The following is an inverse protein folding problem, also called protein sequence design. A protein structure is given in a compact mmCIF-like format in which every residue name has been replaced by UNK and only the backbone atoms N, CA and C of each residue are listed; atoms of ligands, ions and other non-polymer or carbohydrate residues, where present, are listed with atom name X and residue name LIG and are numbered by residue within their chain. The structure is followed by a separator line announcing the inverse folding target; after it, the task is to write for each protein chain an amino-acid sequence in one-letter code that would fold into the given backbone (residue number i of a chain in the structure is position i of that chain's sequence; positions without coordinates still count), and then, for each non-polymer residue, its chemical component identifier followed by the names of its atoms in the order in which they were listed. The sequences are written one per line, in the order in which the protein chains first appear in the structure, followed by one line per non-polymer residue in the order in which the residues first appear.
data_IF_608895539054
#
_entry.id   IF_608895539054
#
_cell.length_a   1.000
_cell.length_b   1.000
_cell.length_c   1.000
_cell.angle_alpha   90.00
_cell.angle_beta   90.00
_cell.angle_gamma   90.00
#
_symmetry.space_group_name_H-M   'P 1'
#
loop_
_entity.id
_entity.type
_entity.pdbx_description
1 polymer ?
#
# COMPACT_ATOMS: atom_id res chain seq x y z
N UNK A 1 -10.46 -11.73 9.08
CA UNK A 1 -10.30 -10.88 8.30
C UNK A 1 -9.10 -11.29 7.84
N UNK A 2 -7.89 -10.88 9.07
CA UNK A 2 -6.45 -10.85 7.79
C UNK A 2 -6.06 -12.16 7.95
N UNK A 3 -6.32 -13.20 7.92
CA UNK A 3 -6.21 -14.46 7.69
C UNK A 3 -5.60 -14.29 6.17
N UNK A 4 -6.44 -13.72 4.94
CA UNK A 4 -6.69 -13.96 3.87
C UNK A 4 -5.33 -12.66 3.42
N UNK A 5 -5.47 -11.71 4.42
CA UNK A 5 -3.84 -10.32 4.09
C UNK A 5 -2.97 -11.38 4.18
N UNK A 6 -2.64 -12.33 5.39
CA UNK A 6 -1.60 -12.96 6.03
C UNK A 6 -0.90 -13.57 4.46
N UNK A 7 -2.18 -14.39 4.17
CA UNK A 7 -1.80 -15.43 2.96
C UNK A 7 -1.46 -15.02 1.16
N UNK A 8 -2.06 -13.55 1.01
CA UNK A 8 -1.56 -12.51 0.24
C UNK A 8 0.06 -12.24 0.44
N UNK A 9 0.39 -11.54 1.69
CA UNK A 9 1.62 -10.92 1.82
C UNK A 9 2.84 -12.46 1.65
N UNK A 10 2.20 -13.13 2.59
CA UNK A 10 3.24 -15.04 1.99
C UNK A 10 3.36 -14.83 0.36
N UNK A 11 2.12 -15.01 -0.37
CA UNK A 11 2.15 -15.03 -1.83
C UNK A 11 3.47 -14.51 -2.03
N UNK A 12 3.23 -13.20 -2.01
CA UNK A 12 3.90 -12.09 -2.36
C UNK A 12 5.80 -12.14 -2.05
N UNK A 13 5.80 -12.74 -0.97
CA UNK A 13 7.15 -12.59 -0.59
C UNK A 13 7.68 -14.28 -1.30
N UNK A 14 6.99 -15.22 -1.43
CA UNK A 14 7.40 -16.40 -1.89
C UNK A 14 7.48 -16.38 -3.66
N UNK A 15 6.63 -15.37 -4.03
CA UNK A 15 7.22 -14.67 -5.49
C UNK A 15 8.43 -14.37 -5.44
N UNK A 16 8.63 -13.88 -4.60
CA UNK A 16 10.26 -13.04 -4.40
C UNK A 16 9.72 -11.47 -4.78
N UNK A 17 8.23 -11.15 -4.88
CA UNK A 17 8.24 -9.50 -5.26
C UNK A 17 8.27 -8.66 -4.01
N UNK A 18 8.88 -9.16 -2.57
CA UNK A 18 9.07 -8.11 -1.46
C UNK A 18 10.24 -8.46 -1.11
N UNK A 19 11.43 -8.64 -1.52
CA UNK A 19 12.92 -8.14 -0.93
C UNK A 19 12.83 -7.89 0.56
N UNK A 20 13.16 -7.96 1.76
CA UNK A 20 13.29 -7.29 2.92
C UNK A 20 11.89 -6.38 2.88
N UNK A 21 12.25 -5.25 2.75
CA UNK A 21 11.16 -4.42 3.30
C UNK A 21 10.42 -3.59 2.30
N UNK A 22 10.35 -4.19 1.16
CA UNK A 22 10.22 -3.53 0.05
C UNK A 22 9.31 -3.78 -0.32
N UNK A 23 7.77 -3.81 0.12
CA UNK A 23 6.31 -4.28 -0.53
C UNK A 23 5.89 -3.11 0.99
N UNK A 24 4.59 -3.19 0.56
CA UNK A 24 3.81 -2.38 1.77
C UNK A 24 2.22 -2.52 1.02
N UNK A 25 1.04 -2.38 2.16
CA UNK A 25 -0.73 -3.06 1.99
C UNK A 25 -0.91 -2.16 2.67
N UNK A 26 -2.48 -1.54 2.17
CA UNK A 26 -3.25 -0.67 3.08
C UNK A 26 -4.15 -1.33 2.51
N UNK A 27 -5.49 -1.19 3.01
CA UNK A 27 -7.16 -2.44 3.25
C UNK A 27 -8.21 -0.79 4.13
N UNK A 28 -8.46 -0.32 3.19
CA UNK A 28 -9.80 0.51 3.90
C UNK A 28 -10.66 -0.75 4.31
N UNK A 29 -11.46 -0.43 5.63
CA UNK A 29 -12.28 -1.15 6.05
C UNK A 29 -13.47 -0.44 6.77
N UNK A 30 -14.46 -1.08 6.61
CA UNK A 30 -15.85 -0.47 7.01
C UNK A 30 -15.87 -0.37 8.12
N UNK A 31 -17.23 0.22 9.02
CA UNK A 31 -17.22 0.42 10.28
C UNK A 31 -17.41 -1.00 10.87
N UNK A 32 -18.61 -1.33 10.45
CA UNK A 32 -19.16 -2.99 10.95
C UNK A 32 -17.88 -4.16 10.61
N UNK A 33 -17.21 -3.89 10.01
CA UNK A 33 -15.90 -4.78 9.90
C UNK A 33 -15.06 -5.06 10.73
N UNK A 34 -14.78 -3.89 11.24
CA UNK A 34 -14.27 -3.20 12.50
C UNK A 34 -14.61 -3.36 13.65
N UNK A 35 -15.93 -3.50 13.99
CA UNK A 35 -16.79 -3.52 15.12
C UNK A 35 -16.48 -5.49 15.36
N UNK A 36 -16.92 -6.00 14.41
CA UNK A 36 -17.11 -7.45 14.14
C UNK A 36 -15.58 -8.30 14.73
N UNK A 37 -14.52 -7.51 14.86
CA UNK A 37 -13.54 -7.87 15.66
C UNK A 37 -13.16 -7.38 16.67
N UNK A 38 -13.72 -6.25 16.86
CA UNK A 38 -13.06 -5.25 18.51
C UNK A 38 -13.98 -4.42 18.51
N UNK A 39 -14.61 -4.58 19.65
CA UNK A 39 -15.35 -3.54 20.18
C UNK A 39 -15.23 -2.49 20.96
N UNK A 40 -14.05 -1.83 20.81
CA UNK A 40 -13.18 -0.76 21.71
C UNK A 40 -13.14 0.30 20.21
N UNK A 41 -13.59 1.57 20.32
CA UNK A 41 -13.20 3.32 19.75
C UNK A 41 -12.24 2.95 20.78
N UNK A 42 -11.50 2.28 21.50
CA UNK A 42 -9.92 2.82 22.12
C UNK A 42 -8.85 3.36 21.43
N UNK A 43 -8.22 4.42 21.22
CA UNK A 43 -7.23 4.84 20.94
C UNK A 43 -6.22 4.88 21.94
N UNK A 44 -4.83 4.02 20.97
CA UNK A 44 -3.92 3.38 21.88
C UNK A 44 -3.01 4.09 21.99
N UNK A 45 -2.40 4.94 20.24
CA UNK A 45 -1.71 6.14 20.43
C UNK A 45 -2.07 6.82 19.19
N UNK A 46 -1.80 8.10 18.61
CA UNK A 46 -1.97 9.41 18.01
C UNK A 46 -0.61 9.13 17.37
N UNK A 47 -0.74 9.47 15.99
CA UNK A 47 0.18 9.48 14.71
C UNK A 47 0.26 10.61 14.40
N UNK A 48 0.82 11.61 14.04
CA UNK A 48 0.74 12.83 13.39
C UNK A 48 0.82 12.20 11.52
N UNK A 49 0.39 12.99 10.84
CA UNK A 49 0.63 12.47 9.68
C UNK A 49 0.54 13.63 8.61
N UNK A 50 2.02 13.72 7.84
CA UNK A 50 2.54 15.24 7.23
C UNK A 50 1.56 15.36 5.76
N UNK A 51 0.45 15.04 5.97
CA UNK A 51 -0.54 15.23 4.67
C UNK A 51 -1.86 15.21 4.97
N UNK A 52 -2.53 16.01 3.90
CA UNK A 52 -4.14 16.54 4.64
C UNK A 52 -5.06 15.09 3.83
N UNK A 53 -5.56 14.22 4.83
CA UNK A 53 -6.16 13.18 4.83
C UNK A 53 -7.44 13.18 5.23
N UNK A 54 -8.62 14.72 4.92
CA UNK A 54 -9.53 14.83 5.30
C UNK A 54 -10.62 14.20 4.64
N UNK A 55 -9.94 13.96 3.38
CA UNK A 55 -11.63 13.33 2.33
C UNK A 55 -11.42 12.05 3.12
N UNK A 56 -10.62 11.57 3.67
CA UNK A 56 -10.51 9.85 4.75
C UNK A 56 -11.20 9.93 6.11
N UNK A 57 -11.57 11.34 6.54
CA UNK A 57 -11.59 10.97 7.82
C UNK A 57 -13.01 10.34 8.27
N UNK A 58 -12.21 9.61 9.38
CA UNK A 58 -13.10 8.83 10.05
C UNK A 58 -13.02 7.05 9.46
N UNK A 59 -12.56 6.91 8.35
CA UNK A 59 -12.32 5.32 7.87
C UNK A 59 -11.18 5.30 8.41
N UNK A 60 -11.07 3.84 8.27
CA UNK A 60 -10.27 2.96 9.04
C UNK A 60 -9.48 1.85 8.13
N UNK A 61 -8.35 1.69 8.22
CA UNK A 61 -7.41 0.97 7.26
C UNK A 61 -6.25 0.13 8.49
N UNK A 62 -6.65 -1.45 7.47
CA UNK A 62 -5.40 -2.19 7.72
C UNK A 62 -4.28 -1.39 7.23
N UNK A 63 -2.85 -1.69 7.94
CA UNK A 63 -1.86 -1.47 7.69
C UNK A 63 -0.55 -1.95 7.66
N UNK A 64 0.76 -1.89 6.87
CA UNK A 64 1.61 -3.26 6.60
C UNK A 64 2.34 -1.83 7.63
N UNK A 65 3.52 -2.39 8.77
CA UNK A 65 4.48 -0.88 9.20
C UNK A 65 5.55 -0.48 9.00
N UNK A 66 6.39 0.54 9.30
CA UNK A 66 7.47 0.93 8.78
C UNK A 66 8.41 -0.40 8.76
N UNK A 67 9.42 -0.25 7.76
CA UNK A 67 10.57 -1.39 7.65
C UNK A 67 10.46 -2.71 8.27
N UNK A 68 9.00 -3.40 7.83
CA UNK A 68 8.32 -4.86 8.33
C UNK A 68 9.15 -5.20 6.92
N UNK A 69 8.63 -6.76 7.31
CA UNK A 69 9.37 -7.90 6.13
C UNK A 69 8.01 -9.07 6.05
N UNK A 70 7.20 -8.72 4.88
CA UNK A 70 5.96 -9.70 4.61
C UNK A 70 6.04 -11.53 5.21
N UNK A 71 7.62 -11.69 5.25
CA UNK A 71 7.77 -13.14 5.50
C UNK A 71 7.45 -13.30 6.89
N UNK A 72 7.45 -12.27 7.80
CA UNK A 72 7.56 -12.46 9.15
C UNK A 72 5.78 -11.88 10.06
N UNK A 73 4.92 -11.78 8.80
CA UNK A 73 3.67 -11.17 9.61
C UNK A 73 2.50 -12.31 9.56
N UNK A 74 3.08 -13.06 9.06
CA UNK A 74 1.87 -14.28 9.69
C UNK A 74 2.58 -14.49 11.17
N UNK A 75 3.71 -14.46 11.57
CA UNK A 75 4.03 -14.83 12.90
C UNK A 75 4.20 -14.26 13.89
N UNK A 76 4.37 -12.73 12.94
CA UNK A 76 3.80 -11.27 14.06
C UNK A 76 2.73 -10.72 13.56
N UNK A 77 2.12 -10.70 13.49
CA UNK A 77 0.76 -9.77 12.71
C UNK A 77 0.57 -8.42 13.46
N UNK A 78 -0.01 -9.02 15.26
CA UNK A 78 0.50 -7.56 16.20
C UNK A 78 1.66 -6.79 15.99
N UNK A 79 2.47 -7.53 15.67
CA UNK A 79 3.75 -6.47 15.57
C UNK A 79 4.16 -5.25 13.99
N UNK A 80 3.84 -6.44 13.20
CA UNK A 80 4.27 -6.28 11.66
C UNK A 80 2.54 -5.23 10.87
N UNK A 81 1.73 -5.33 11.83
CA UNK A 81 0.42 -4.49 10.90
C UNK A 81 -0.27 -3.54 12.83
N UNK A 82 -1.19 -2.62 11.67
CA UNK A 82 -1.87 -1.96 12.68
C UNK A 82 -3.39 -1.55 11.99
N UNK A 83 -3.95 -1.55 12.46
CA UNK A 83 -5.44 -1.25 12.56
C UNK A 83 -5.51 0.40 12.74
N UNK A 84 -5.94 0.97 12.22
CA UNK A 84 -5.95 2.65 12.08
C UNK A 84 -6.69 3.07 11.81
N UNK A 85 -7.43 4.59 12.08
CA UNK A 85 -8.30 5.01 11.61
C UNK A 85 -7.78 6.72 11.44
N UNK A 86 -8.20 7.39 10.68
CA UNK A 86 -8.32 8.41 10.09
C UNK A 86 -8.86 9.72 11.01
N UNK A 87 -8.02 10.35 12.01
CA UNK A 87 -8.72 11.16 12.84
C UNK A 87 -9.99 12.53 11.71
N UNK A 88 -10.85 12.93 12.68
CA UNK A 88 -11.61 13.55 11.99
C UNK A 88 -11.72 14.94 11.11
N UNK A 89 -10.01 15.12 11.74
CA UNK A 89 -9.61 16.73 10.72
C UNK A 89 -8.54 15.84 9.74
N UNK A 90 -8.46 15.01 9.78
CA UNK A 90 -7.54 14.38 8.77
C UNK A 90 -6.20 14.36 8.88
N UNK A 91 -5.09 15.01 9.83
CA UNK A 91 -4.11 15.22 10.21
C UNK A 91 -3.24 14.22 10.61
N UNK A 92 -4.14 13.13 11.33
CA UNK A 92 -3.56 12.63 12.09
C UNK A 92 -3.85 10.84 12.07
N UNK A 93 -3.99 9.98 12.26
CA UNK A 93 -3.70 8.53 12.40
C UNK A 93 -4.27 7.93 13.86
N UNK A 94 -5.39 7.49 14.88
CA UNK A 94 -6.01 7.08 15.91
C UNK A 94 -5.69 5.69 15.83
N UNK A 95 -4.16 5.07 16.33
CA UNK A 95 -4.20 3.44 16.29
C UNK A 95 -4.98 3.14 17.42
N UNK A 96 -5.54 1.80 16.98
CA UNK A 96 -6.54 1.48 17.45
C UNK A 96 -5.88 -0.61 17.96
N UNK A 97 -5.21 -0.63 17.23
CA UNK A 97 -4.68 -2.23 17.27
C UNK A 97 -3.36 -2.18 16.97
N UNK A 98 -2.27 -3.40 17.05
CA UNK A 98 -1.00 -3.67 15.80
C UNK A 98 0.11 -2.51 16.82
N UNK A 99 1.01 -2.46 15.80
CA UNK A 99 2.40 -2.04 16.16
C UNK A 99 2.67 -2.23 17.57
N UNK A 100 2.28 -3.23 18.31
CA UNK A 100 2.47 -3.97 19.78
C UNK A 100 4.01 -3.26 20.32
N UNK A 101 5.17 -2.80 19.70
CA UNK A 101 6.27 -2.62 20.04
C UNK A 101 6.85 -1.23 19.38
N UNK A 102 5.73 -0.49 19.44
CA UNK A 102 6.35 1.08 19.21
C UNK A 102 6.33 1.50 17.74
N UNK A 103 5.80 0.66 16.96
CA UNK A 103 6.19 0.64 15.49
C UNK A 103 5.44 1.86 14.88
N UNK A 104 5.33 2.22 13.55
CA UNK A 104 4.09 2.69 12.96
C UNK A 104 3.37 2.43 11.59
N UNK A 105 3.11 3.25 10.77
CA UNK A 105 2.85 2.90 9.70
C UNK A 105 4.06 2.75 9.06
N UNK A 106 3.82 2.03 7.50
CA UNK A 106 4.86 2.77 6.41
C UNK A 106 4.77 3.69 6.13
N UNK A 107 6.28 4.33 5.90
CA UNK A 107 6.72 5.60 5.55
C UNK A 107 6.09 5.96 4.50
N UNK A 108 5.83 5.22 3.22
CA UNK A 108 4.84 5.46 2.21
C UNK A 108 3.12 5.48 2.56
N UNK A 109 2.96 5.60 3.77
CA UNK A 109 1.43 5.89 3.72
C UNK A 109 0.80 6.79 3.40
N UNK A 110 0.96 8.09 3.65
CA UNK A 110 0.83 9.29 3.19
C UNK A 110 0.64 8.86 1.00
N UNK A 111 1.46 7.94 0.59
CA UNK A 111 1.27 7.76 -1.05
C UNK A 111 0.53 6.92 -1.17
N UNK A 112 -0.57 5.75 0.28
CA UNK A 112 -1.18 5.12 -0.12
C UNK A 112 -2.71 6.23 0.36
N UNK A 113 -2.71 6.72 1.62
CA UNK A 113 -3.83 7.48 1.63
C UNK A 113 -3.81 8.40 0.29
N UNK A 114 -3.13 8.81 -0.58
CA UNK A 114 -3.53 9.54 -2.08
C UNK A 114 -3.93 8.81 -2.78
N UNK A 115 -3.70 7.74 -2.96
CA UNK A 115 -3.95 6.65 -4.07
C UNK A 115 -5.72 6.15 -3.30
N UNK A 116 -6.08 6.24 -2.04
CA UNK A 116 -7.30 5.16 -1.64
C UNK A 116 -7.98 6.83 -2.11
N UNK A 117 -7.68 7.82 -1.79
CA UNK A 117 -8.66 9.04 -1.81
C UNK A 117 -9.09 9.09 -3.74
N UNK A 118 -7.97 8.99 -5.09
CA UNK A 118 -8.24 9.05 -5.85
C UNK A 118 -9.16 7.54 -6.33
N UNK A 119 -8.78 6.23 -6.06
CA UNK A 119 -9.43 5.18 -6.21
C UNK A 119 -11.37 5.26 -5.93
N UNK A 120 -11.46 6.26 -4.93
CA UNK A 120 -12.46 6.31 -4.33
C UNK A 120 -13.67 7.20 -5.13
N UNK A 121 -12.91 8.01 -5.52
CA UNK A 121 -13.31 8.99 -6.78
C UNK A 121 -13.90 8.17 -8.05
N UNK A 122 -13.18 6.68 -8.06
CA UNK A 122 -13.52 5.94 -9.29
C UNK A 122 -14.46 4.99 -9.24
N UNK A 123 -14.41 3.88 -7.82
CA UNK A 123 -14.78 3.22 -7.74
C UNK A 123 -14.66 3.09 -5.83
N UNK A 124 -16.12 3.19 -5.26
CA UNK A 124 -15.65 2.74 -3.64
C UNK A 124 -15.76 1.23 -3.60
N UNK A 125 -15.80 0.29 -4.13
CA UNK A 125 -15.69 -1.07 -4.03
C UNK A 125 -13.86 -1.22 -4.16
N UNK A 126 -12.89 -0.16 -4.71
CA UNK A 126 -11.51 -0.21 -4.73
C UNK A 126 -10.83 0.13 -3.28
N UNK A 127 -10.57 -0.71 -2.26
CA UNK A 127 -10.28 -0.75 -1.29
C UNK A 127 -9.14 -1.38 -0.90
N UNK A 128 -8.36 -1.49 -1.47
CA UNK A 128 -6.89 -2.17 -1.46
C UNK A 128 -6.06 -1.31 -2.22
N UNK A 129 -4.87 -0.72 -1.20
CA UNK A 129 -3.62 -0.35 -2.37
C UNK A 129 -2.35 -0.88 -1.37
N UNK A 130 -2.22 -1.63 -2.99
CA UNK A 130 -0.40 -2.57 -2.27
C UNK A 130 0.77 -2.00 -3.52
N UNK A 131 1.76 -2.11 -2.84
CA UNK A 131 3.30 -2.13 -3.31
C UNK A 131 4.11 -3.29 -3.16
N UNK A 132 4.96 -3.34 -4.54
CA UNK A 132 5.77 -4.56 -4.40
C UNK A 132 6.45 -4.31 -5.63
N UNK A 133 7.83 -5.40 -5.52
CA UNK A 133 8.71 -5.42 -6.57
C UNK A 133 8.70 -6.48 -7.78
N UNK A 134 7.26 -6.57 -8.27
CA UNK A 134 7.61 -7.59 -9.65
C UNK A 134 8.62 -7.69 -10.43
N UNK A 135 9.58 -8.76 -10.25
CA UNK A 135 11.09 -8.79 -10.97
C UNK A 135 10.84 -8.03 -12.00
N UNK A 136 9.94 -9.41 -12.71
CA UNK A 136 9.87 -9.10 -14.60
C UNK A 136 9.54 -7.55 -14.84
N UNK A 137 8.40 -7.13 -13.86
CA UNK A 137 8.22 -5.57 -14.37
C UNK A 137 9.15 -4.67 -14.29
N UNK A 138 10.08 -5.06 -13.08
CA UNK A 138 11.03 -3.98 -13.04
C UNK A 138 12.01 -4.30 -13.86
N UNK A 139 12.34 -5.25 -14.32
CA UNK A 139 13.02 -5.40 -15.74
C UNK A 139 12.66 -4.76 -16.60
N UNK A 140 11.52 -5.05 -17.63
CA UNK A 140 10.92 -4.11 -18.21
C UNK A 140 10.94 -2.73 -18.14
N UNK A 141 11.51 -1.98 -17.28
CA UNK A 141 11.39 -0.42 -17.34
C UNK A 141 12.29 -0.20 -17.43
N UNK A 142 13.64 -0.85 -17.92
CA UNK A 142 15.35 -0.83 -18.37
C UNK A 142 15.03 -0.75 -19.23
N UNK A 143 14.21 -1.68 -20.26
CA UNK A 143 13.99 -2.59 -21.25
C UNK A 143 13.18 -1.13 -22.79
N UNK A 144 13.74 0.21 -22.66
CA UNK A 144 13.13 1.06 -23.41
C UNK A 144 13.67 0.77 -24.51
N UNK A 145 13.25 0.61 -25.57
CA UNK A 145 13.09 1.13 -26.75
C UNK A 145 13.81 2.40 -26.78
N UNK A 146 15.05 2.83 -27.29
CA UNK A 146 15.79 3.97 -27.81
C UNK A 146 14.83 4.01 -29.06
N UNK A 147 13.97 4.62 -29.52
CA UNK A 147 13.90 5.22 -31.21
C UNK A 147 15.60 6.00 -31.39
N UNK A 148 15.87 5.38 -32.32
CA UNK A 148 16.83 5.88 -32.56
C UNK A 148 16.37 6.67 -34.42
N UNK A 149 16.58 7.48 -34.47
CA UNK A 149 15.81 8.70 -35.56
C UNK A 149 16.63 8.60 -36.62
N UNK A 150 17.40 7.56 -36.60
CA UNK A 150 18.63 7.76 -38.30
C UNK A 150 17.73 5.83 -39.29
N UNK A 151 17.04 5.98 -39.57
CA UNK A 151 17.64 4.94 -41.12
C UNK A 151 16.68 5.91 -41.58
N UNK A 152 16.81 6.84 -42.45
CA UNK A 152 16.30 7.49 -44.12
C UNK A 152 16.46 5.94 -44.58
N UNK A 153 15.66 5.40 -45.49
CA UNK A 153 15.60 4.46 -46.59
C UNK A 153 16.71 5.47 -47.65
N UNK A 154 17.56 5.52 -47.73
CA UNK A 154 18.22 5.87 -49.20
C UNK A 154 17.39 4.32 -50.38
N UNK A 155 16.57 4.86 -50.79
CA UNK A 155 16.24 3.78 -52.17
C UNK A 155 15.31 4.70 -52.92
N UNK A 156 15.65 5.23 -53.83
CA UNK A 156 15.88 4.89 -55.71
C UNK A 156 14.62 6.51 -55.69
N UNK A 157 14.92 7.35 -56.77
CA UNK A 157 14.72 8.10 -57.68
C UNK A 157 15.59 8.69 -58.43
N UNK A 158 16.25 7.71 -59.40
CA UNK A 158 16.22 7.92 -60.58
C UNK A 158 15.65 6.77 -61.84
N UNK A 159 14.63 7.24 -62.46
CA UNK A 159 14.16 6.58 -63.70
C UNK A 159 12.39 7.71 -64.49
N UNK A 160 12.39 8.72 -64.31
CA UNK A 160 12.13 9.07 -65.78
C UNK A 160 12.11 10.92 -66.22
#
# INVERSE_FOLDING_TARGET
MYAIWLKQTENLYRHGWDERNGGNVSLRLTKEEVEAYTCTDKVLRQISIDFDASELAGKYYLVTGTGRYFKNMVEFPERDMGLIRISEVGNSVDLMWGFNDGGEPTSEFPSHLMSHIARLKKDPDQRVIMHCHPTNLVAMTYSRFRYHPSVQSDTLEDAS
#
